data_IF_640453592313
#
_entry.id   IF_640453592313
#
_cell.length_a   1.000
_cell.length_b   1.000
_cell.length_c   1.000
_cell.angle_alpha   90.00
_cell.angle_beta   90.00
_cell.angle_gamma   90.00
#
_symmetry.space_group_name_H-M   'P 1'
#
loop_
_entity.id
_entity.type
_entity.pdbx_description
1 polymer ?
#
# COMPACT_ATOMS: atom_id res chain seq x y z
N UNK A 1 -33.81 -37.13 34.22
CA UNK A 1 -33.79 -37.10 32.99
C UNK A 1 -33.41 -35.37 32.98
N UNK A 2 -31.98 -34.95 32.38
CA UNK A 2 -31.68 -33.65 32.37
C UNK A 2 -30.87 -34.00 30.73
N UNK A 3 -31.61 -32.96 29.44
CA UNK A 3 -30.67 -33.07 28.63
C UNK A 3 -29.44 -32.08 28.53
N UNK A 4 -28.30 -32.55 28.82
CA UNK A 4 -27.12 -32.26 28.51
C UNK A 4 -27.39 -31.45 26.88
N UNK A 5 -27.18 -29.86 27.23
CA UNK A 5 -27.02 -29.41 25.78
C UNK A 5 -25.61 -29.17 25.45
N UNK A 6 -25.93 -29.63 24.04
CA UNK A 6 -24.40 -30.13 23.61
C UNK A 6 -23.68 -28.68 23.24
N UNK A 7 -22.43 -28.92 23.74
CA UNK A 7 -21.42 -27.71 24.06
C UNK A 7 -20.96 -27.75 22.57
N UNK A 8 -20.99 -28.60 21.24
CA UNK A 8 -20.79 -28.25 20.18
C UNK A 8 -21.78 -27.19 19.77
N UNK A 9 -23.31 -27.50 19.76
CA UNK A 9 -24.10 -26.30 19.87
C UNK A 9 -23.94 -25.06 19.77
N UNK A 10 -23.53 -24.93 21.14
CA UNK A 10 -22.97 -23.83 21.78
C UNK A 10 -22.35 -22.96 21.15
N UNK A 11 -21.29 -23.38 20.09
CA UNK A 11 -20.38 -23.30 19.50
C UNK A 11 -20.63 -22.54 18.34
N UNK A 12 -21.50 -23.36 17.62
CA UNK A 12 -22.17 -22.83 16.71
C UNK A 12 -23.40 -21.74 16.58
N UNK A 13 -23.54 -21.60 17.61
CA UNK A 13 -24.63 -20.96 17.80
C UNK A 13 -23.47 -18.82 17.96
N UNK A 14 -22.36 -19.48 18.10
CA UNK A 14 -21.71 -17.96 18.33
C UNK A 14 -20.37 -17.93 17.57
N UNK A 15 -21.16 -18.47 16.43
CA UNK A 15 -19.52 -18.12 14.95
C UNK A 15 -19.89 -16.57 14.68
N UNK A 16 -19.32 -15.98 14.64
CA UNK A 16 -19.37 -14.83 14.13
C UNK A 16 -19.73 -14.91 12.47
N UNK A 17 -20.31 -14.18 11.36
CA UNK A 17 -21.37 -14.08 10.23
C UNK A 17 -20.09 -13.51 9.55
N UNK A 18 -18.95 -13.61 9.91
CA UNK A 18 -18.04 -13.04 8.92
C UNK A 18 -17.20 -14.84 8.47
N UNK A 19 -17.44 -15.62 9.27
CA UNK A 19 -17.53 -17.44 9.15
C UNK A 19 -18.01 -17.95 8.63
N UNK A 20 -18.98 -17.52 7.78
CA UNK A 20 -20.03 -18.10 6.69
C UNK A 20 -19.40 -18.46 5.67
N UNK A 21 -19.32 -19.30 4.93
CA UNK A 21 -18.67 -19.36 3.59
C UNK A 21 -19.51 -18.43 2.85
N UNK A 22 -19.20 -17.19 2.66
CA UNK A 22 -20.06 -16.22 1.82
C UNK A 22 -19.99 -16.53 0.17
N UNK A 23 -21.01 -16.13 -0.26
CA UNK A 23 -22.14 -15.54 -1.23
C UNK A 23 -21.14 -15.67 -2.14
N UNK A 24 -20.04 -15.72 -2.78
CA UNK A 24 -19.04 -15.80 -3.82
C UNK A 24 -19.04 -14.04 -4.07
N UNK A 25 -18.58 -13.10 -2.91
CA UNK A 25 -18.52 -12.45 -3.38
C UNK A 25 -17.20 -11.57 -3.69
N UNK A 26 -16.36 -11.76 -4.16
CA UNK A 26 -15.08 -10.98 -4.27
C UNK A 26 -15.03 -9.91 -4.32
N UNK A 27 -14.61 -8.82 -3.25
CA UNK A 27 -14.54 -7.77 -2.54
C UNK A 27 -12.55 -7.40 -3.38
N UNK A 28 -12.44 -6.82 -4.24
CA UNK A 28 -11.29 -6.05 -4.43
C UNK A 28 -10.46 -5.01 -3.40
N UNK A 29 -11.49 -4.40 -2.19
CA UNK A 29 -10.89 -3.71 -1.06
C UNK A 29 -10.52 -4.52 -0.23
N UNK A 30 -10.79 -6.22 0.11
CA UNK A 30 -10.33 -6.79 0.73
C UNK A 30 -9.36 -7.82 0.48
N UNK A 31 -8.47 -7.79 -0.50
CA UNK A 31 -7.26 -7.94 -0.98
C UNK A 31 -5.84 -6.98 -0.62
N UNK A 32 -6.45 -5.42 -0.70
CA UNK A 32 -5.98 -4.20 -0.27
C UNK A 32 -6.39 -4.02 1.01
N UNK A 33 -7.27 -4.40 1.88
CA UNK A 33 -7.70 -4.21 3.01
C UNK A 33 -6.76 -5.14 4.02
N UNK A 34 -6.32 -4.58 4.43
CA UNK A 34 -5.37 -5.81 5.73
C UNK A 34 -5.90 -5.92 7.10
N UNK A 35 -5.87 -6.88 7.86
CA UNK A 35 -6.50 -6.93 9.04
C UNK A 35 -6.57 -5.92 9.72
N UNK A 36 -7.70 -5.47 10.22
CA UNK A 36 -7.86 -4.82 11.48
C UNK A 36 -7.72 -5.15 12.91
N UNK A 37 -6.57 -4.26 13.58
CA UNK A 37 -6.85 -5.25 15.28
C UNK A 37 -7.95 -4.93 15.67
N UNK A 38 -7.93 -5.86 16.13
CA UNK A 38 -9.38 -6.43 16.97
C UNK A 38 -9.09 -5.64 17.83
N UNK A 39 -9.83 -4.52 18.61
CA UNK A 39 -9.77 -4.05 20.29
C UNK A 39 -9.13 -5.20 21.11
N UNK A 40 -8.48 -4.78 21.90
CA UNK A 40 -7.92 -5.77 23.34
C UNK A 40 -9.47 -5.59 23.95
N UNK A 41 -9.85 -6.76 24.13
CA UNK A 41 -11.21 -7.04 25.08
C UNK A 41 -10.36 -6.75 26.23
N UNK A 42 -10.51 -5.74 27.64
CA UNK A 42 -9.84 -5.65 28.81
C UNK A 42 -10.22 -6.87 29.38
N UNK A 43 -9.51 -7.34 29.37
CA UNK A 43 -9.57 -8.77 30.62
C UNK A 43 -9.73 -7.64 32.02
N UNK A 44 -10.59 -8.34 32.34
CA UNK A 44 -11.01 -7.38 33.84
C UNK A 44 -10.12 -7.49 34.53
N UNK A 45 -9.12 -6.27 34.82
CA UNK A 45 -8.02 -6.21 36.21
C UNK A 45 -8.75 -5.95 37.30
N UNK A 46 -8.91 -7.33 38.58
CA UNK A 46 -9.25 -7.11 39.34
C UNK A 46 -8.07 -5.22 40.20
N UNK A 47 -8.59 -4.62 41.07
CA UNK A 47 -7.58 -3.39 41.05
C UNK A 47 -7.65 -4.10 42.72
N UNK A 48 -6.32 -4.15 43.00
CA UNK A 48 -5.85 -3.78 43.93
C UNK A 48 -4.75 -2.97 44.08
N UNK A 49 -5.14 -2.49 45.33
CA UNK A 49 -5.26 -1.00 45.82
C UNK A 49 -3.97 -0.92 46.99
N UNK A 50 -3.01 -0.05 46.56
CA UNK A 50 -1.83 0.41 47.16
C UNK A 50 -1.94 1.48 47.35
N UNK A 51 -1.66 2.27 48.69
CA UNK A 51 -1.76 3.39 49.27
C UNK A 51 -0.55 3.86 49.46
N UNK A 52 -0.44 5.17 48.41
CA UNK A 52 0.80 6.30 48.44
C UNK A 52 0.27 7.07 49.27
N UNK A 53 1.67 7.43 50.58
CA UNK A 53 1.53 8.26 51.49
C UNK A 53 2.02 9.91 51.24
N UNK A 54 0.90 10.77 51.55
CA UNK A 54 1.01 12.20 50.99
C UNK A 54 2.70 12.77 51.97
N UNK A 55 3.61 13.23 51.46
CA UNK A 55 4.65 14.03 52.22
C UNK A 55 4.71 15.27 51.44
N UNK A 56 4.86 16.38 51.94
CA UNK A 56 4.56 17.99 51.76
C UNK A 56 5.76 18.73 51.82
N UNK A 57 6.74 19.39 50.71
CA UNK A 57 7.87 20.44 51.40
C UNK A 57 8.24 21.00 50.48
N UNK A 58 8.24 22.48 50.80
CA UNK A 58 8.14 23.65 50.01
C UNK A 58 9.64 23.86 49.87
N UNK A 59 9.96 24.38 48.59
CA UNK A 59 10.83 26.06 48.23
C UNK A 59 12.20 26.41 48.75
N UNK A 60 12.87 27.29 48.39
CA UNK A 60 13.59 28.03 47.12
C UNK A 60 14.67 27.96 46.95
N UNK A 61 15.16 27.86 45.45
CA UNK A 61 16.29 29.23 44.89
C UNK A 61 16.70 29.33 43.74
N UNK A 62 16.28 30.54 42.97
CA UNK A 62 17.76 30.78 42.07
C UNK A 62 18.78 30.88 40.95
N UNK A 63 18.63 31.15 40.18
CA UNK A 63 19.30 31.74 39.18
C UNK A 63 19.94 31.34 37.97
N UNK A 64 20.39 32.37 36.92
CA UNK A 64 21.12 32.50 35.90
C UNK A 64 20.63 31.33 34.57
N UNK A 65 20.56 32.26 33.35
CA UNK A 65 20.92 33.41 32.62
C UNK A 65 21.26 32.64 31.08
N UNK A 66 20.89 33.13 30.70
CA UNK A 66 21.37 32.77 28.98
C UNK A 66 20.74 33.76 28.11
N UNK A 67 20.81 35.02 27.47
CA UNK A 67 20.41 35.51 26.57
C UNK A 67 20.54 34.37 24.79
N UNK A 68 19.41 34.06 24.72
CA UNK A 68 19.53 33.89 23.18
C UNK A 68 19.05 34.93 22.00
N UNK A 69 20.30 35.21 21.57
CA UNK A 69 20.59 35.82 20.37
C UNK A 69 19.35 35.38 19.13
N UNK A 70 18.07 36.28 18.98
CA UNK A 70 17.08 35.61 18.12
C UNK A 70 18.01 36.29 16.52
N UNK A 71 18.99 35.51 15.93
CA UNK A 71 19.36 35.88 14.35
C UNK A 71 18.29 35.64 13.83
N UNK A 72 17.70 37.01 13.06
CA UNK A 72 16.13 37.04 12.50
C UNK A 72 17.22 36.97 11.12
N UNK A 73 17.54 35.53 10.50
CA UNK A 73 17.64 35.54 8.94
C UNK A 73 16.40 35.99 8.03
N UNK A 74 16.55 36.82 7.20
CA UNK A 74 15.85 37.03 6.60
C UNK A 74 16.47 35.79 5.58
N UNK A 75 15.20 35.58 4.61
CA UNK A 75 15.55 34.44 3.26
C UNK A 75 16.61 35.32 2.15
N UNK A 76 17.73 35.52 1.86
CA UNK A 76 18.05 36.00 1.40
C UNK A 76 17.63 34.99 -0.16
N UNK A 77 17.60 35.47 -1.30
CA UNK A 77 17.50 34.73 -2.44
C UNK A 77 18.63 33.80 -2.45
N UNK A 78 18.73 32.79 -2.85
CA UNK A 78 20.08 32.06 -3.45
C UNK A 78 19.50 31.90 -4.88
N UNK A 79 20.92 31.84 -6.02
CA UNK A 79 21.22 31.66 -7.04
C UNK A 79 20.76 30.49 -7.45
N UNK A 80 20.00 30.09 -8.39
CA UNK A 80 20.02 28.89 -8.50
C UNK A 80 20.74 28.19 -9.77
N UNK A 81 21.42 27.44 -9.97
CA UNK A 81 21.73 26.78 -10.98
C UNK A 81 21.19 26.03 -11.42
N UNK A 82 21.18 26.59 -13.26
CA UNK A 82 20.54 25.93 -14.10
C UNK A 82 20.25 24.50 -14.58
N UNK A 83 19.74 24.05 -14.18
CA UNK A 83 19.88 22.76 -14.77
C UNK A 83 20.05 22.79 -16.39
N UNK A 84 20.41 22.43 -17.14
CA UNK A 84 20.89 21.80 -18.73
C UNK A 84 19.39 21.42 -19.16
N UNK A 85 18.47 21.69 -19.23
CA UNK A 85 16.58 21.47 -19.93
C UNK A 85 17.57 20.05 -20.50
N UNK A 86 17.28 19.10 -20.16
CA UNK A 86 16.75 18.08 -21.23
C UNK A 86 15.70 18.56 -21.71
N UNK A 87 15.28 18.40 -23.08
CA UNK A 87 14.04 18.78 -23.66
C UNK A 87 13.26 17.35 -23.00
N UNK A 88 11.83 18.18 -22.88
CA UNK A 88 10.88 17.04 -22.30
C UNK A 88 10.67 15.79 -23.59
N UNK A 89 11.07 15.10 -23.11
CA UNK A 89 10.71 13.57 -24.11
C UNK A 89 9.69 13.79 -24.42
N UNK A 90 8.63 14.14 -25.42
CA UNK A 90 7.34 13.88 -25.80
C UNK A 90 6.65 12.91 -25.24
N UNK A 91 5.53 13.28 -24.59
CA UNK A 91 4.92 12.24 -23.50
C UNK A 91 4.45 11.55 -24.54
N UNK A 92 4.38 10.04 -24.41
CA UNK A 92 4.30 8.87 -25.43
C UNK A 92 2.29 9.03 -25.80
N UNK A 93 2.22 8.80 -26.87
CA UNK A 93 0.73 9.37 -27.78
C UNK A 93 -0.40 8.28 -27.16
N UNK A 94 -0.06 7.05 -26.73
CA UNK A 94 -1.09 6.24 -26.38
C UNK A 94 -0.09 5.21 -24.64
N UNK A 95 -1.37 4.94 -23.97
CA UNK A 95 -0.74 3.36 -23.27
C UNK A 95 -0.22 2.47 -23.98
N UNK A 96 0.16 2.17 -24.83
CA UNK A 96 0.86 0.89 -25.40
C UNK A 96 2.29 1.40 -25.42
N UNK A 97 2.21 2.51 -26.13
CA UNK A 97 3.52 3.15 -26.12
C UNK A 97 4.40 3.34 -25.11
N UNK A 98 3.68 3.78 -23.84
CA UNK A 98 4.52 4.59 -22.81
C UNK A 98 4.56 2.76 -22.19
N UNK A 99 4.20 1.77 -22.10
CA UNK A 99 4.67 0.66 -21.51
C UNK A 99 5.63 -0.37 -22.24
N UNK A 100 5.57 -0.24 -23.76
CA UNK A 100 6.79 -0.41 -24.50
C UNK A 100 7.68 0.13 -24.28
N UNK A 101 7.98 1.42 -23.91
CA UNK A 101 8.98 2.33 -23.61
C UNK A 101 9.68 1.96 -22.01
N UNK A 102 8.49 1.78 -21.48
CA UNK A 102 9.25 1.10 -19.97
C UNK A 102 9.50 -0.35 -19.85
N UNK A 103 9.38 -1.36 -20.88
CA UNK A 103 9.70 -2.43 -21.02
C UNK A 103 10.84 -2.59 -21.60
N UNK A 104 11.71 -1.58 -22.39
CA UNK A 104 12.89 -1.51 -22.99
C UNK A 104 13.46 -1.05 -21.87
N UNK A 105 13.36 0.20 -21.06
CA UNK A 105 14.59 0.60 -20.08
C UNK A 105 14.36 -0.22 -18.88
N UNK A 106 13.75 -1.30 -18.98
CA UNK A 106 13.84 -1.79 -17.31
C UNK A 106 14.31 -3.59 -17.67
N UNK A 107 14.45 -3.45 -18.69
CA UNK A 107 14.95 -4.95 -19.57
C UNK A 107 16.20 -4.55 -19.57
N UNK A 108 17.32 -3.53 -19.19
CA UNK A 108 18.75 -3.11 -19.51
C UNK A 108 19.03 -3.02 -18.39
N UNK A 109 18.30 -3.29 -17.33
CA UNK A 109 18.82 -3.27 -15.77
C UNK A 109 19.26 -4.71 -15.25
N UNK A 110 20.61 -4.17 -14.47
CA UNK A 110 20.79 -5.48 -13.78
C UNK A 110 19.89 -6.84 -12.86
N UNK A 111 20.55 -7.84 -12.95
CA UNK A 111 19.93 -8.15 -11.93
C UNK A 111 20.17 -8.15 -10.50
N UNK A 112 19.61 -7.72 -9.51
CA UNK A 112 20.08 -7.54 -8.13
C UNK A 112 19.73 -8.61 -7.44
N UNK A 113 20.89 -9.28 -6.04
CA UNK A 113 20.46 -10.37 -5.45
C UNK A 113 20.82 -9.97 -4.06
N UNK A 114 20.61 -10.13 -2.64
CA UNK A 114 20.73 -9.99 -1.36
C UNK A 114 19.82 -10.93 -0.68
N UNK A 115 20.11 -11.36 0.59
CA UNK A 115 19.92 -12.07 1.83
C UNK A 115 18.30 -11.44 2.00
N UNK A 116 18.04 -10.62 1.23
CA UNK A 116 16.19 -9.84 1.94
C UNK A 116 16.33 -9.14 0.50
N UNK A 117 14.41 -9.07 -0.14
CA UNK A 117 13.90 -8.33 -0.61
C UNK A 117 13.23 -7.75 0.00
N UNK A 118 13.86 -6.23 0.08
CA UNK A 118 12.83 -5.20 1.07
C UNK A 118 12.06 -4.35 -0.04
N UNK A 119 11.15 -4.04 0.67
CA UNK A 119 9.80 -3.45 0.22
C UNK A 119 9.73 -2.07 0.93
N UNK A 120 9.38 -0.97 0.83
CA UNK A 120 8.95 0.03 1.33
C UNK A 120 7.63 0.76 0.53
N UNK A 121 6.48 0.55 1.30
CA UNK A 121 5.20 0.88 0.75
C UNK A 121 4.60 2.00 1.61
N UNK A 122 3.78 2.90 0.94
CA UNK A 122 2.93 3.41 0.97
C UNK A 122 1.26 2.90 0.57
N UNK A 123 0.63 3.01 1.68
CA UNK A 123 -0.96 2.23 1.51
C UNK A 123 -1.84 3.51 2.31
N UNK A 124 -2.81 3.99 1.16
CA UNK A 124 -4.06 5.22 1.38
C UNK A 124 -5.11 4.54 1.52
N UNK A 125 -6.12 4.34 2.56
CA UNK A 125 -7.51 4.07 2.04
C UNK A 125 -8.26 5.26 2.56
N UNK A 126 -9.32 5.58 1.46
CA UNK A 126 -10.15 6.87 1.43
C UNK A 126 -11.42 6.68 2.44
N UNK A 127 -11.19 7.95 3.45
CA UNK A 127 -12.55 7.32 4.26
C UNK A 127 -13.29 8.59 4.15
N UNK A 128 -14.95 8.48 4.03
CA UNK A 128 -15.64 9.50 4.25
C UNK A 128 -15.74 9.79 5.69
N UNK A 129 -15.83 11.19 6.60
CA UNK A 129 -16.16 11.25 7.75
C UNK A 129 -16.95 12.40 7.94
N UNK A 130 -17.14 12.97 9.30
CA UNK A 130 -17.74 14.23 8.98
C UNK A 130 -18.86 13.88 9.49
N UNK A 131 -19.63 15.21 10.21
CA UNK A 131 -21.42 15.14 10.11
C UNK A 131 -22.04 14.65 9.10
N UNK A 132 -23.24 14.28 9.52
CA UNK A 132 -24.24 14.30 8.17
C UNK A 132 -24.62 15.50 7.93
N UNK A 133 -23.91 15.89 6.56
CA UNK A 133 -24.53 16.88 5.69
C UNK A 133 -23.15 18.10 5.46
N UNK A 134 -22.08 17.39 6.41
CA UNK A 134 -20.42 18.17 6.07
C UNK A 134 -19.83 17.27 6.02
N UNK A 135 -19.97 15.87 5.30
CA UNK A 135 -19.00 14.87 4.69
C UNK A 135 -17.51 15.50 4.06
N UNK A 136 -16.65 14.67 4.43
CA UNK A 136 -15.23 15.25 3.83
C UNK A 136 -14.62 13.94 3.79
N UNK A 137 -13.61 13.71 2.54
CA UNK A 137 -12.70 12.21 2.42
C UNK A 137 -11.38 12.52 2.92
N UNK A 138 -11.25 12.06 3.92
CA UNK A 138 -9.23 12.16 4.46
C UNK A 138 -8.99 10.95 3.80
N UNK A 139 -7.92 10.56 3.68
CA UNK A 139 -6.88 9.53 3.71
C UNK A 139 -6.03 8.91 4.58
N UNK A 140 -6.52 7.83 4.99
CA UNK A 140 -6.15 7.33 5.99
C UNK A 140 -4.39 6.53 5.76
N UNK A 141 -3.60 6.90 6.01
CA UNK A 141 -1.90 6.26 5.51
C UNK A 141 -1.48 5.29 6.73
N UNK A 142 -0.77 4.44 5.87
CA UNK A 142 0.11 3.44 6.60
C UNK A 142 1.42 3.06 6.09
N UNK A 143 2.53 2.92 6.42
CA UNK A 143 3.80 2.44 6.19
C UNK A 143 4.09 1.00 6.41
N UNK A 144 4.50 0.36 5.09
CA UNK A 144 4.82 -0.94 5.56
C UNK A 144 6.00 -0.87 5.17
N UNK A 145 6.96 -1.83 5.68
CA UNK A 145 8.14 -1.97 5.66
C UNK A 145 8.08 -3.57 5.50
N UNK A 146 8.90 -4.30 4.85
CA UNK A 146 9.02 -5.85 4.47
C UNK A 146 10.41 -5.99 3.96
N UNK A 147 10.56 -7.07 4.80
CA UNK A 147 11.91 -8.07 4.54
C UNK A 147 11.85 -8.94 3.76
N UNK A 148 11.23 -9.44 2.89
CA UNK A 148 11.19 -10.90 2.45
C UNK A 148 12.72 -11.88 2.64
N UNK A 149 12.45 -12.41 3.48
CA UNK A 149 13.46 -13.73 3.28
C UNK A 149 13.77 -14.38 2.31
N UNK A 150 14.87 -14.12 1.81
CA UNK A 150 15.07 -15.05 0.52
C UNK A 150 15.82 -16.41 0.43
N UNK A 151 15.93 -16.75 1.69
CA UNK A 151 16.20 -18.14 2.03
C UNK A 151 15.15 -18.73 3.26
N UNK A 152 14.83 -20.10 2.71
CA UNK A 152 14.00 -20.52 3.70
C UNK A 152 13.97 -20.40 5.73
N UNK A 153 15.28 -20.74 5.66
CA UNK A 153 16.24 -20.81 7.18
C UNK A 153 15.82 -19.21 7.77
N UNK A 154 16.23 -18.13 6.92
CA UNK A 154 15.59 -16.77 7.41
C UNK A 154 14.19 -15.95 7.68
N UNK A 155 14.06 -15.42 8.92
CA UNK A 155 13.10 -14.70 9.39
C UNK A 155 12.92 -13.71 8.25
N UNK A 156 11.36 -13.82 7.65
CA UNK A 156 10.61 -12.29 6.95
C UNK A 156 10.26 -12.04 8.58
N UNK A 157 10.70 -9.96 7.62
CA UNK A 157 10.38 -9.19 8.63
C UNK A 157 9.17 -8.15 7.95
N UNK A 158 8.31 -8.13 9.12
CA UNK A 158 6.99 -6.71 8.43
C UNK A 158 7.32 -5.42 9.58
N UNK A 159 7.25 -4.61 9.51
CA UNK A 159 6.95 -3.32 9.93
C UNK A 159 5.99 -2.77 9.57
N UNK A 160 4.73 -1.65 10.47
CA UNK A 160 4.09 -1.08 10.17
C UNK A 160 4.44 -0.04 10.81
N UNK A 161 3.26 1.24 10.09
CA UNK A 161 3.67 2.13 10.81
C UNK A 161 2.58 3.28 10.37
N UNK A 162 1.35 3.68 11.48
CA UNK A 162 0.58 4.57 10.71
C UNK A 162 1.48 5.97 10.58
N UNK A 163 0.77 6.46 9.51
CA UNK A 163 1.44 7.66 9.00
C UNK A 163 -0.18 8.75 9.56
N UNK A 164 -1.26 8.33 10.24
CA UNK A 164 -2.15 9.28 10.45
C UNK A 164 -3.09 9.65 9.16
N UNK A 165 -4.36 10.38 9.70
CA UNK A 165 -5.07 10.79 8.47
C UNK A 165 -4.38 12.07 8.31
N UNK A 166 -5.07 12.50 6.80
CA UNK A 166 -5.28 13.92 6.17
C UNK A 166 -6.69 14.37 5.46
N UNK A 167 -6.87 15.34 5.16
CA UNK A 167 -7.75 15.15 4.05
C UNK A 167 -7.07 15.47 3.01
N UNK A 168 -8.02 15.00 2.00
CA UNK A 168 -7.49 14.03 0.50
C UNK A 168 -7.24 15.19 -0.62
N UNK A 169 -8.12 16.38 -0.86
CA UNK A 169 -7.96 17.32 -1.67
C UNK A 169 -8.44 18.58 -0.53
N UNK A 170 -7.98 19.90 -1.82
CA UNK A 170 -8.12 20.93 -0.69
C UNK A 170 -9.79 21.24 -0.63
N UNK A 171 -10.86 20.90 -1.41
CA UNK A 171 -12.23 20.91 -1.24
C UNK A 171 -12.36 20.09 0.81
N UNK A 172 -12.09 18.84 0.70
CA UNK A 172 -12.22 18.34 2.22
C UNK A 172 -11.40 18.91 3.07
N UNK A 173 -10.28 19.50 2.89
CA UNK A 173 -9.54 20.18 3.87
C UNK A 173 -10.42 21.56 4.46
N UNK A 174 -11.19 21.90 3.41
CA UNK A 174 -12.12 23.49 4.03
C UNK A 174 -13.04 22.74 4.78
N UNK A 175 -13.63 21.71 4.11
CA UNK A 175 -14.88 20.67 4.90
C UNK A 175 -14.05 20.66 6.92
N UNK A 176 -13.07 19.97 6.55
CA UNK A 176 -11.89 19.32 8.01
C UNK A 176 -12.27 20.78 8.54
N UNK A 177 -11.86 21.76 8.58
CA UNK A 177 -11.49 23.05 8.86
C UNK A 177 -12.94 23.91 9.16
N UNK A 178 -13.56 23.86 8.37
CA UNK A 178 -15.22 23.89 9.13
C UNK A 178 -15.76 22.96 9.95
N UNK A 179 -15.48 21.88 10.13
CA UNK A 179 -15.68 20.96 11.29
C UNK A 179 -15.12 21.57 12.23
N UNK A 180 -13.91 22.35 12.69
CA UNK A 180 -13.07 22.92 13.68
C UNK A 180 -11.79 21.53 13.58
N UNK A 181 -11.55 21.47 12.50
CA UNK A 181 -9.98 20.47 12.67
C UNK A 181 -10.00 18.91 13.45
N UNK A 182 -11.18 18.77 13.49
CA UNK A 182 -11.41 17.21 14.37
C UNK A 182 -9.73 16.14 14.25
N UNK A 183 -8.92 15.90 15.59
CA UNK A 183 -8.06 14.61 15.06
C UNK A 183 -8.31 13.53 14.92
N UNK A 184 -9.38 13.07 15.11
CA UNK A 184 -10.02 11.28 15.44
C UNK A 184 -11.48 11.54 15.13
N UNK A 185 -11.77 9.83 14.13
CA UNK A 185 -13.26 9.90 13.86
C UNK A 185 -12.87 8.42 13.93
N UNK A 186 -13.81 7.82 15.32
CA UNK A 186 -13.76 6.33 15.31
C UNK A 186 -12.31 5.74 15.09
N UNK A 187 -12.09 5.12 14.40
CA UNK A 187 -10.85 4.28 14.48
C UNK A 187 -9.85 5.02 13.97
N UNK A 188 -10.20 5.96 12.96
CA UNK A 188 -9.15 7.16 12.03
C UNK A 188 -9.04 8.00 12.65
N UNK A 189 -7.40 8.56 13.11
CA UNK A 189 -6.44 9.25 13.56
C UNK A 189 -5.44 9.69 12.81
N UNK A 190 -5.61 11.66 12.67
CA UNK A 190 -4.55 12.34 12.25
C UNK A 190 -3.46 12.00 12.80
N UNK A 191 -2.77 11.62 13.51
CA UNK A 191 -1.57 11.36 14.79
C UNK A 191 -1.08 9.69 13.71
N UNK A 192 0.15 10.17 13.86
CA UNK A 192 1.16 9.19 13.62
C UNK A 192 1.46 8.12 14.49
N UNK A 193 1.52 6.63 14.05
CA UNK A 193 1.93 5.62 15.61
C UNK A 193 3.40 5.56 15.57
N UNK A 194 3.38 5.01 16.22
CA UNK A 194 5.04 4.07 16.57
C UNK A 194 4.77 3.12 15.23
N UNK A 195 6.27 3.32 14.95
CA UNK A 195 6.68 1.78 13.75
C UNK A 195 6.54 0.62 15.07
N UNK A 196 5.62 -0.81 14.34
CA UNK A 196 5.75 -1.59 15.03
C UNK A 196 6.45 -2.92 14.09
N UNK A 197 7.26 -3.86 14.91
CA UNK A 197 6.84 -5.06 14.14
C UNK A 197 5.87 -5.97 14.43
N UNK A 198 5.18 -6.52 12.92
CA UNK A 198 4.34 -7.46 13.38
C UNK A 198 4.49 -8.91 13.47
N UNK A 199 3.95 -9.43 13.85
CA UNK A 199 4.44 -11.20 13.31
C UNK A 199 3.37 -11.46 11.82
N UNK A 200 4.03 -12.15 10.87
CA UNK A 200 3.94 -12.35 9.18
C UNK A 200 3.16 -13.48 9.72
N UNK A 201 1.62 -13.40 9.58
CA UNK A 201 0.77 -14.13 10.14
C UNK A 201 0.07 -14.40 8.70
N UNK A 202 0.11 -16.01 8.37
CA UNK A 202 -0.23 -16.33 6.94
C UNK A 202 0.87 -15.82 6.20
N UNK A 203 2.12 -15.69 6.22
CA UNK A 203 3.66 -15.41 5.21
C UNK A 203 3.95 -16.88 5.83
N UNK A 204 4.44 -17.53 4.47
CA UNK A 204 5.25 -19.02 4.96
C UNK A 204 6.49 -18.29 3.85
N UNK A 205 7.87 -18.84 4.74
CA UNK A 205 8.75 -18.37 4.30
C UNK A 205 9.22 -18.49 2.88
N UNK A 206 8.62 -19.54 2.29
CA UNK A 206 9.25 -20.11 1.22
C UNK A 206 7.95 -19.24 0.27
N UNK A 207 6.36 -18.99 0.57
CA UNK A 207 5.63 -18.49 -0.09
C UNK A 207 5.13 -17.34 0.47
N UNK A 208 6.04 -16.09 0.63
CA UNK A 208 6.23 -14.47 0.85
C UNK A 208 5.06 -13.76 0.22
N UNK A 209 5.31 -14.21 -1.17
CA UNK A 209 4.66 -13.38 -2.32
C UNK A 209 3.21 -13.78 -3.17
N UNK A 210 2.69 -12.81 -3.24
CA UNK A 210 1.40 -12.85 -3.66
C UNK A 210 1.37 -12.11 -5.54
N UNK A 211 1.17 -13.75 -6.33
CA UNK A 211 0.69 -13.32 -7.82
C UNK A 211 -0.66 -13.36 -7.90
N UNK A 212 -1.03 -12.49 -8.08
CA UNK A 212 -2.35 -13.19 -8.74
C UNK A 212 -3.63 -13.70 -7.10
N UNK A 213 -3.67 -12.96 -6.34
CA UNK A 213 -4.08 -13.33 -4.87
C UNK A 213 -3.50 -14.59 -4.49
N UNK A 214 -2.83 -15.03 -5.42
CA UNK A 214 -2.27 -16.48 -4.90
C UNK A 214 -0.72 -16.92 -4.74
N UNK A 215 -0.42 -17.62 -3.54
CA UNK A 215 0.51 -17.37 -2.72
C UNK A 215 1.86 -18.30 -3.62
N UNK A 216 2.90 -17.03 -4.10
CA UNK A 216 4.25 -17.77 -5.12
C UNK A 216 5.27 -17.55 -4.25
N UNK A 217 6.25 -18.36 -4.87
CA UNK A 217 7.74 -18.77 -4.53
C UNK A 217 8.55 -17.74 -5.03
N UNK A 218 9.72 -17.50 -4.37
CA UNK A 218 10.80 -16.61 -5.06
C UNK A 218 11.41 -16.96 -6.34
N UNK A 219 11.76 -18.56 -6.07
CA UNK A 219 12.12 -19.43 -7.21
C UNK A 219 10.95 -19.80 -8.60
N UNK A 220 9.71 -19.72 -8.32
CA UNK A 220 8.43 -19.44 -9.61
C UNK A 220 8.38 -18.12 -9.75
N UNK A 221 8.71 -17.17 -9.10
CA UNK A 221 8.90 -15.69 -9.78
C UNK A 221 10.37 -15.58 -10.28
N UNK A 222 11.25 -15.97 -9.98
CA UNK A 222 12.58 -15.94 -11.14
C UNK A 222 12.39 -16.86 -12.22
N UNK A 223 11.78 -17.83 -12.37
CA UNK A 223 11.71 -18.62 -13.36
C UNK A 223 10.32 -18.33 -14.34
N UNK A 224 9.84 -17.15 -13.84
CA UNK A 224 8.59 -17.13 -15.09
C UNK A 224 9.07 -16.87 -16.04
N UNK A 225 8.40 -17.19 -17.32
CA UNK A 225 8.80 -16.84 -18.25
C UNK A 225 8.76 -14.88 -18.81
N UNK A 226 10.10 -14.90 -20.09
CA UNK A 226 10.27 -13.71 -20.21
C UNK A 226 10.36 -13.46 -21.84
N UNK A 227 9.37 -13.98 -22.72
CA UNK A 227 8.76 -14.40 -23.71
C UNK A 227 7.43 -13.68 -23.24
N UNK A 228 6.56 -12.29 -23.89
CA UNK A 228 5.21 -12.03 -23.25
C UNK A 228 3.93 -12.73 -23.31
N UNK A 229 4.13 -13.40 -24.74
CA UNK A 229 2.99 -14.79 -24.60
C UNK A 229 2.84 -15.86 -24.05
N UNK A 230 4.07 -16.28 -23.71
CA UNK A 230 4.84 -17.93 -22.85
C UNK A 230 4.30 -17.02 -21.60
N UNK A 231 4.11 -15.88 -21.12
CA UNK A 231 4.10 -15.00 -19.31
C UNK A 231 2.74 -14.60 -19.24
N UNK A 232 1.89 -14.59 -20.44
CA UNK A 232 0.22 -14.34 -20.73
C UNK A 232 0.12 -15.29 -19.96
N UNK A 233 0.45 -16.79 -20.87
CA UNK A 233 -0.15 -18.11 -20.60
C UNK A 233 0.18 -18.68 -19.06
N UNK A 234 1.06 -18.23 -18.72
CA UNK A 234 1.76 -18.74 -17.56
C UNK A 234 0.44 -18.31 -16.32
N UNK A 235 0.28 -16.93 -16.38
CA UNK A 235 -0.50 -16.06 -15.60
C UNK A 235 -2.05 -16.40 -16.07
N UNK A 236 -2.57 -16.51 -16.90
CA UNK A 236 -3.78 -17.07 -17.23
C UNK A 236 -4.06 -19.04 -16.57
N UNK A 237 -3.04 -19.81 -16.89
CA UNK A 237 -2.95 -20.63 -16.34
C UNK A 237 -2.54 -21.19 -14.77
N UNK A 238 -2.19 -20.14 -13.89
CA UNK A 238 -2.36 -19.85 -12.87
C UNK A 238 -3.86 -18.85 -12.02
N UNK A 239 -4.73 -18.55 -12.90
CA UNK A 239 -5.67 -18.24 -12.27
C UNK A 239 -7.06 -18.53 -12.66
N UNK A 240 -6.80 -19.97 -13.02
CA UNK A 240 -7.41 -21.03 -13.78
C UNK A 240 -8.58 -21.30 -12.45
N UNK A 241 -9.43 -21.41 -12.87
CA UNK A 241 -10.43 -21.43 -12.02
C UNK A 241 -11.30 -20.38 -11.08
N UNK A 242 -10.89 -19.04 -11.33
CA UNK A 242 -11.29 -17.85 -10.85
C UNK A 242 -12.60 -17.37 -11.73
N UNK A 243 -13.29 -16.50 -10.83
CA UNK A 243 -14.82 -16.06 -11.48
C UNK A 243 -14.53 -14.93 -12.19
N UNK A 244 -12.97 -14.24 -12.29
CA UNK A 244 -13.04 -12.72 -12.84
C UNK A 244 -12.63 -13.14 -14.53
N UNK A 245 -12.34 -12.14 -15.48
CA UNK A 245 -11.64 -12.32 -16.60
C UNK A 245 -10.62 -12.24 -17.13
N UNK A 246 -10.15 -13.28 -18.19
CA UNK A 246 -8.63 -13.21 -18.48
C UNK A 246 -8.30 -12.03 -18.21
N UNK A 247 -8.73 -10.57 -19.59
CA UNK A 247 -8.07 -9.58 -19.27
C UNK A 247 -8.05 -9.04 -18.09
N UNK A 248 -9.21 -8.80 -16.83
CA UNK A 248 -8.50 -8.61 -15.83
C UNK A 248 -7.85 -9.03 -14.70
N UNK A 249 -7.74 -10.19 -14.92
CA UNK A 249 -6.89 -11.55 -14.59
C UNK A 249 -5.14 -11.34 -14.90
N UNK A 250 -4.96 -10.95 -16.12
CA UNK A 250 -3.50 -10.27 -16.72
C UNK A 250 -3.65 -9.13 -16.25
N UNK A 251 -4.64 -7.81 -16.38
CA UNK A 251 -3.68 -6.98 -16.15
C UNK A 251 -3.24 -6.57 -14.72
N UNK A 252 -4.19 -7.02 -13.72
CA UNK A 252 -3.73 -7.35 -12.00
C UNK A 252 -2.52 -8.19 -11.95
N UNK A 253 -2.48 -9.08 -12.40
CA UNK A 253 -0.95 -9.87 -12.49
C UNK A 253 0.28 -9.10 -12.77
N UNK A 254 -0.10 -8.75 -13.80
CA UNK A 254 1.36 -8.39 -14.58
C UNK A 254 1.46 -6.52 -13.68
N UNK A 255 0.44 -5.76 -12.68
CA UNK A 255 0.54 -5.28 -12.76
C UNK A 255 1.36 -5.28 -10.93
N UNK A 256 0.77 -5.80 -10.51
CA UNK A 256 1.88 -6.86 -9.15
C UNK A 256 3.64 -6.71 -9.65
N UNK A 257 3.61 -7.77 -11.28
CA UNK A 257 4.68 -8.48 -11.19
C UNK A 257 5.93 -6.63 -11.57
N UNK A 258 5.30 -5.62 -12.20
CA UNK A 258 6.19 -4.48 -12.41
C UNK A 258 5.99 -3.87 -11.68
N UNK A 259 5.62 -3.48 -10.12
CA UNK A 259 5.22 -2.89 -9.16
C UNK A 259 6.30 -3.06 -7.97
N UNK A 260 6.31 -4.20 -7.59
CA UNK A 260 7.22 -4.14 -5.90
C UNK A 260 7.74 -5.71 -5.94
N UNK A 261 7.22 -6.83 -6.84
CA UNK A 261 7.53 -7.95 -6.82
C UNK A 261 9.26 -8.26 -7.16
N UNK A 262 10.06 -9.51 -6.62
CA UNK A 262 11.15 -9.52 -6.85
C UNK A 262 11.29 -9.98 -8.32
N UNK A 263 10.67 -9.62 -9.32
CA UNK A 263 11.28 -10.30 -10.72
C UNK A 263 11.93 -9.50 -11.28
N UNK A 264 13.21 -10.52 -12.42
CA UNK A 264 13.78 -10.21 -12.80
C UNK A 264 13.51 -8.98 -13.88
N UNK A 265 14.87 -7.96 -14.36
CA UNK A 265 14.67 -7.09 -15.61
C UNK A 265 13.99 -7.67 -16.33
N UNK A 266 14.08 -8.72 -17.00
CA UNK A 266 13.76 -9.45 -18.24
C UNK A 266 11.78 -9.70 -18.37
N UNK A 267 11.86 -10.58 -16.44
CA UNK A 267 10.23 -10.61 -17.08
C UNK A 267 9.47 -9.57 -16.41
N UNK A 268 10.17 -8.09 -15.61
CA UNK A 268 9.42 -7.05 -15.52
C UNK A 268 9.11 -6.53 -16.65
N UNK A 269 10.26 -6.34 -17.91
CA UNK A 269 10.24 -6.12 -19.27
C UNK A 269 8.75 -6.80 -20.16
N UNK A 270 9.04 -8.42 -19.80
CA UNK A 270 7.90 -9.47 -20.76
C UNK A 270 6.22 -8.52 -19.69
N UNK A 271 6.31 -8.28 -19.08
CA UNK A 271 4.83 -7.90 -17.95
C UNK A 271 4.12 -6.69 -18.33
N UNK A 272 5.58 -5.57 -18.86
CA UNK A 272 4.93 -4.66 -19.49
C UNK A 272 4.68 -4.59 -20.78
N UNK A 273 4.87 -5.65 -21.59
CA UNK A 273 4.72 -5.83 -23.27
C UNK A 273 3.40 -6.91 -22.79
N UNK A 274 2.88 -7.41 -21.70
CA UNK A 274 1.67 -8.26 -21.78
C UNK A 274 0.42 -7.03 -21.41
N UNK A 275 0.94 -5.72 -20.42
CA UNK A 275 0.12 -4.92 -20.37
C UNK A 275 -0.27 -3.71 -21.60
N UNK A 276 0.41 -3.78 -22.49
CA UNK A 276 0.63 -3.22 -23.89
C UNK A 276 0.04 -4.09 -24.75
N UNK A 277 -0.21 -5.24 -24.52
CA UNK A 277 -1.09 -5.79 -25.33
C UNK A 277 -2.53 -6.02 -25.39
N UNK A 278 -3.05 -5.51 -23.81
CA UNK A 278 -4.43 -5.61 -23.04
C UNK A 278 -5.35 -4.99 -24.19
N UNK A 279 -5.91 -5.34 -24.48
CA UNK A 279 -7.46 -4.45 -24.56
C UNK A 279 -8.12 -3.91 -23.72
N UNK A 280 -8.17 -2.47 -23.62
CA UNK A 280 -9.15 -1.41 -22.80
C UNK A 280 -8.53 -0.95 -21.88
N UNK A 281 -6.90 -1.18 -21.92
CA UNK A 281 -5.42 -0.40 -20.96
C UNK A 281 -5.82 0.69 -21.69
N UNK A 282 -5.96 1.76 -20.91
CA UNK A 282 -6.22 3.77 -21.37
C UNK A 282 -5.44 4.49 -20.39
N UNK A 283 -4.59 5.33 -21.25
CA UNK A 283 -3.65 5.99 -21.01
C UNK A 283 -4.59 7.50 -20.52
N UNK A 284 -4.37 7.86 -19.03
CA UNK A 284 -5.12 8.84 -18.02
C UNK A 284 -4.12 10.18 -18.14
N UNK A 285 -3.16 10.10 -18.41
CA UNK A 285 -2.49 11.44 -18.79
C UNK A 285 -1.33 11.34 -17.25
N UNK A 286 -0.73 12.65 -17.11
CA UNK A 286 0.13 13.05 -16.21
C UNK A 286 -0.56 13.14 -14.73
N UNK A 287 -0.03 12.29 -13.94
CA UNK A 287 -0.14 12.62 -12.37
C UNK A 287 1.00 12.75 -11.74
N UNK A 288 0.70 13.35 -10.30
CA UNK A 288 1.76 13.25 -9.43
C UNK A 288 1.18 12.17 -8.04
N UNK A 289 2.27 11.40 -7.79
CA UNK A 289 1.80 10.27 -7.42
C UNK A 289 1.57 11.04 -5.54
N UNK A 290 1.77 10.09 -4.25
CA UNK A 290 1.21 10.45 -3.00
C UNK A 290 2.83 10.88 -2.28
N UNK A 291 3.91 10.93 -3.06
CA UNK A 291 5.09 11.23 -2.44
C UNK A 291 5.82 12.39 -3.50
N UNK A 292 4.72 12.95 -4.61
CA UNK A 292 5.12 14.09 -4.92
C UNK A 292 6.01 14.38 -6.29
N UNK A 293 6.22 12.63 -6.73
CA UNK A 293 6.75 11.93 -8.28
C UNK A 293 5.99 12.37 -9.38
N UNK A 294 6.50 12.45 -9.98
CA UNK A 294 5.55 12.83 -11.62
C UNK A 294 5.98 11.66 -12.21
N UNK A 295 4.09 11.34 -12.68
CA UNK A 295 4.19 9.87 -13.29
C UNK A 295 3.06 9.79 -14.43
N UNK A 296 3.38 8.77 -15.10
CA UNK A 296 1.85 8.68 -16.50
C UNK A 296 0.91 7.46 -15.98
N UNK A 297 -0.29 7.66 -15.61
CA UNK A 297 -1.38 6.86 -15.51
C UNK A 297 -1.92 6.00 -16.52
N UNK A 298 -2.07 4.89 -16.44
CA UNK A 298 -2.98 4.11 -17.36
C UNK A 298 -3.56 3.16 -16.24
N UNK A 299 -4.89 3.19 -16.72
CA UNK A 299 -6.33 2.54 -16.30
C UNK A 299 -6.59 1.30 -17.11
N UNK A 300 -7.70 0.13 -16.42
CA UNK A 300 -8.28 -0.43 -16.39
C UNK A 300 -9.51 -0.58 -15.83
N UNK A 301 -10.69 -0.58 -16.53
CA UNK A 301 -11.53 -0.59 -16.07
C UNK A 301 -12.47 -1.31 -16.12
N UNK A 302 -12.87 -2.22 -15.08
CA UNK A 302 -13.99 -2.95 -15.10
C UNK A 302 -15.34 -2.89 -14.43
N UNK A 303 -16.25 -3.94 -14.63
CA UNK A 303 -17.53 -3.83 -13.96
C UNK A 303 -17.30 -5.25 -13.30
N UNK A 304 -17.68 -5.01 -11.77
CA UNK A 304 -18.13 -5.28 -10.76
C UNK A 304 -18.77 -5.67 -10.00
N UNK A 305 -19.40 -6.04 -9.19
CA UNK A 305 -20.91 -6.60 -8.24
C UNK A 305 -20.73 -5.07 -7.36
N UNK A 306 -19.92 -4.59 -6.81
CA UNK A 306 -20.01 -3.00 -6.39
C UNK A 306 -20.14 -2.16 -7.07
N UNK A 307 -20.00 -2.11 -8.59
CA UNK A 307 -20.16 -1.18 -9.52
C UNK A 307 -19.22 -0.77 -10.76
N UNK A 308 -18.76 0.53 -10.87
CA UNK A 308 -17.21 0.12 -11.76
C UNK A 308 -16.18 0.79 -11.78
N UNK A 309 -15.26 -0.46 -11.70
CA UNK A 309 -14.02 -0.08 -10.94
C UNK A 309 -13.03 0.18 -11.83
N UNK A 310 -12.00 1.11 -11.42
CA UNK A 310 -10.98 1.13 -12.18
C UNK A 310 -10.07 1.24 -11.61
N UNK A 311 -8.90 0.04 -11.76
CA UNK A 311 -6.85 0.07 -11.16
C UNK A 311 -6.30 0.90 -12.40
N UNK A 312 -5.42 1.40 -11.42
CA UNK A 312 -4.64 2.44 -12.43
C UNK A 312 -2.73 1.72 -11.81
N UNK A 313 -1.87 2.09 -13.23
CA UNK A 313 -1.21 1.47 -12.38
C UNK A 313 -0.24 3.28 -12.87
N UNK A 314 0.73 3.53 -12.15
CA UNK A 314 1.69 5.31 -12.28
C UNK A 314 3.00 4.92 -12.56
N UNK A 315 3.58 4.85 -14.10
CA UNK A 315 4.50 4.82 -13.85
C UNK A 315 5.52 5.94 -14.55
N UNK A 316 7.07 5.86 -13.70
CA UNK A 316 7.72 6.85 -14.35
C UNK A 316 8.51 6.90 -15.58
N UNK A 317 7.69 7.63 -16.76
CA UNK A 317 8.19 7.79 -18.48
C UNK A 317 9.83 7.78 -18.60
N UNK A 318 10.70 8.59 -17.90
CA UNK A 318 12.17 8.02 -17.81
C UNK A 318 12.53 7.06 -17.51
N UNK A 319 11.86 6.19 -16.18
CA UNK A 319 13.20 5.06 -16.08
C UNK A 319 12.02 3.91 -15.93
N UNK A 320 10.85 3.61 -16.33
CA UNK A 320 10.15 2.79 -16.21
C UNK A 320 9.71 1.98 -15.35
N UNK A 321 10.05 2.86 -14.27
CA UNK A 321 9.35 2.48 -12.61
C UNK A 321 7.98 2.53 -12.50
N UNK A 322 7.84 1.72 -12.04
CA UNK A 322 6.21 2.00 -11.35
C UNK A 322 6.19 2.10 -9.99
N UNK A 323 5.44 3.59 -9.80
CA UNK A 323 5.60 4.36 -8.87
C UNK A 323 4.54 4.05 -7.98
N UNK A 324 3.50 3.46 -8.35
CA UNK A 324 2.03 3.49 -7.64
C UNK A 324 0.98 2.94 -8.39
N UNK A 325 -0.18 2.02 -7.33
CA UNK A 325 -0.94 1.50 -7.74
C UNK A 325 -2.46 1.95 -7.32
N UNK A 326 -3.30 2.04 -8.20
CA UNK A 326 -4.72 3.35 -7.57
C UNK A 326 -5.94 2.39 -7.86
N UNK A 327 -6.87 2.84 -6.87
CA UNK A 327 -8.55 2.11 -7.16
C UNK A 327 -8.96 3.12 -6.85
N UNK A 328 -10.26 3.35 -8.10
CA UNK A 328 -11.08 4.26 -8.16
C UNK A 328 -12.32 4.12 -8.26
N UNK A 329 -13.29 4.27 -8.19
CA UNK A 329 -14.45 4.05 -7.89
C UNK A 329 -14.85 5.08 -9.68
N UNK A 330 -14.57 4.21 -10.91
CA UNK A 330 -15.11 5.08 -12.14
C UNK A 330 -16.31 5.50 -12.46
N UNK A 331 -17.17 5.24 -11.80
CA UNK A 331 -18.54 5.71 -11.59
C UNK A 331 -18.65 6.93 -11.13
N UNK A 332 -17.99 7.27 -10.22
CA UNK A 332 -17.98 9.01 -9.70
C UNK A 332 -16.36 9.41 -9.51
N UNK A 333 -15.89 8.65 -10.08
CA UNK A 333 -14.30 9.85 -10.34
C UNK A 333 -13.56 9.97 -9.36
N UNK A 334 -13.95 9.13 -8.11
CA UNK A 334 -13.02 9.29 -6.59
C UNK A 334 -12.53 8.06 -6.19
N UNK A 335 -11.31 8.64 -5.95
CA UNK A 335 -10.14 7.74 -5.34
C UNK A 335 -10.85 6.56 -4.17
N UNK A 336 -10.53 5.62 -4.17
CA UNK A 336 -10.99 4.19 -3.22
C UNK A 336 -9.73 4.71 -2.13
N UNK A 337 -8.88 3.51 -2.93
CA UNK A 337 -6.67 3.23 -2.12
C UNK A 337 -5.44 3.54 -3.30
N UNK A 338 -4.22 3.99 -2.46
CA UNK A 338 -3.45 3.72 -3.44
C UNK A 338 -2.82 2.34 -2.73
N UNK A 339 -1.73 2.26 -3.09
CA UNK A 339 -0.34 1.85 -2.85
C UNK A 339 0.79 2.32 -3.49
N UNK A 340 1.88 2.90 -2.86
CA UNK A 340 2.97 4.10 -3.32
C UNK A 340 4.12 2.89 -2.68
N UNK A 341 5.07 2.63 -3.85
CA UNK A 341 6.21 2.02 -3.99
C UNK A 341 7.11 3.37 -3.23
N UNK A 342 7.96 3.34 -2.29
CA UNK A 342 9.01 3.96 -1.76
C UNK A 342 10.35 3.57 -2.20
N UNK A 343 10.35 2.63 -1.68
CA UNK A 343 12.01 1.05 -1.86
C UNK A 343 11.28 0.26 -2.36
N UNK A 344 12.24 -0.66 -3.35
CA UNK A 344 11.79 -2.00 -3.74
C UNK A 344 13.08 -2.75 -3.94
N UNK A 345 14.21 -2.58 -3.21
CA UNK A 345 15.59 -3.43 -3.50
C UNK A 345 15.89 -4.82 -3.09
N UNK A 346 16.72 -5.20 -3.63
CA UNK A 346 17.73 -6.12 -2.62
C UNK A 346 18.45 -6.14 -2.26
N UNK A 347 19.05 -6.11 -0.45
CA UNK A 347 19.90 -6.24 0.20
C UNK A 347 20.29 -7.43 1.52
N UNK A 348 21.74 -7.23 1.76
CA UNK A 348 22.04 -7.98 2.58
C UNK A 348 21.90 -7.12 4.23
N UNK A 349 21.29 -5.80 4.06
CA UNK A 349 21.59 -5.19 5.46
C UNK A 349 20.47 -6.15 6.21
N UNK A 350 21.21 -6.20 7.42
CA UNK A 350 20.02 -6.49 8.84
C UNK A 350 19.06 -5.61 8.66
N UNK A 351 17.41 -6.53 8.66
CA UNK A 351 16.29 -6.00 9.52
C UNK A 351 16.58 -4.90 10.71
N UNK A 352 15.72 -3.73 10.51
CA UNK A 352 16.02 -2.88 11.86
C UNK A 352 15.63 -3.77 13.04
N UNK A 353 15.95 -2.87 14.34
CA UNK A 353 15.83 -3.53 15.69
C UNK A 353 14.17 -3.11 15.62
N UNK A 354 13.77 -4.23 16.23
CA UNK A 354 12.04 -4.02 16.88
C UNK A 354 11.74 -2.90 17.67
#
# INVERSE_FOLDING_TARGET
MSRRRDVLQVLSESRPARLDPGDGRFDPAAVTAYPRPEPDRPAARRVARCRLVLAAGLVPALAAGALAVVVAVRPDTFPTPRPRAAAPSPAPATARQLLLTAAETVGGTEVGTGRYWKTVVEHGDVRQVGPSGGRYDVVQRMRVDTWYATDPADRTWVFVQSLGARPLAAADEAGWRRAGSPTRWGEVSTSSGERRLRTPEGLDPARNYLLGGRPVTLAELSGLPTDPAALRAALLKRQAGGSESDTWSLFWSATQLVLDLPTTPQVRAAAYRVLAGLDGVTELGPVTDPHGRSGMALGYTRRGDGGLAQLRLVVDPGTGLALAQESWDAGTGRLLSYQAVVDATWTDAAPPKA
#
